data_IF_477449011897
#
_entry.id   IF_477449011897
#
_cell.length_a   1.000
_cell.length_b   1.000
_cell.length_c   1.000
_cell.angle_alpha   90.00
_cell.angle_beta   90.00
_cell.angle_gamma   90.00
#
_symmetry.space_group_name_H-M   'P 1'
#
loop_
_entity.id
_entity.type
_entity.pdbx_description
1 polymer ?
#
# COMPACT_ATOMS: atom_id res chain seq x y z
N UNK A 1 -45.76 35.76 -28.86
CA UNK A 1 -45.02 34.78 -29.48
C UNK A 1 -44.06 34.74 -29.41
N UNK A 2 -43.20 33.96 -29.42
CA UNK A 2 -41.81 33.69 -29.80
C UNK A 2 -40.64 34.35 -29.66
N UNK A 3 -39.66 34.61 -28.30
CA UNK A 3 -38.22 33.15 -28.53
C UNK A 3 -37.33 33.40 -27.82
N UNK A 4 -37.36 32.07 -27.35
CA UNK A 4 -36.19 31.49 -26.90
C UNK A 4 -35.05 32.10 -25.80
N UNK A 5 -34.98 31.78 -24.74
CA UNK A 5 -34.14 31.71 -23.86
C UNK A 5 -33.27 30.83 -23.76
N UNK A 6 -31.89 31.40 -24.11
CA UNK A 6 -31.08 30.74 -24.94
C UNK A 6 -30.08 30.01 -23.21
N UNK A 7 -30.34 28.82 -22.79
CA UNK A 7 -29.81 28.31 -21.55
C UNK A 7 -28.09 27.94 -21.70
N UNK A 8 -26.73 29.78 -21.61
CA UNK A 8 -25.69 29.22 -21.61
C UNK A 8 -25.66 28.66 -20.08
N UNK A 9 -25.43 27.35 -20.16
CA UNK A 9 -24.80 26.74 -19.15
C UNK A 9 -23.42 26.05 -19.04
N UNK A 10 -22.57 27.42 -19.73
CA UNK A 10 -21.05 26.81 -19.36
C UNK A 10 -21.18 26.10 -17.60
N UNK A 11 -20.73 25.36 -17.12
CA UNK A 11 -20.10 25.24 -15.99
C UNK A 11 -19.51 24.12 -15.94
N UNK A 12 -18.15 23.64 -16.01
CA UNK A 12 -17.22 23.07 -15.27
C UNK A 12 -17.16 22.10 -14.66
N UNK A 13 -17.27 20.84 -15.17
CA UNK A 13 -17.15 19.82 -14.60
C UNK A 13 -16.18 18.70 -15.54
N UNK A 14 -15.06 18.67 -15.36
CA UNK A 14 -14.37 17.34 -15.59
C UNK A 14 -12.93 17.79 -15.49
N UNK A 15 -12.39 18.84 -14.40
CA UNK A 15 -11.08 18.44 -13.74
C UNK A 15 -11.29 17.81 -12.52
N UNK A 16 -11.27 16.19 -13.09
CA UNK A 16 -10.75 15.25 -12.60
C UNK A 16 -9.74 14.81 -13.23
N UNK A 17 -8.72 14.98 -13.32
CA UNK A 17 -7.26 14.70 -13.41
C UNK A 17 -6.83 14.16 -11.60
N UNK A 18 -8.02 12.80 -11.76
CA UNK A 18 -7.51 12.17 -10.46
C UNK A 18 -6.05 11.89 -10.92
N UNK A 19 -5.34 12.64 -9.90
CA UNK A 19 -4.06 11.99 -9.55
C UNK A 19 -3.15 11.63 -10.63
N UNK A 20 -2.46 12.55 -11.25
CA UNK A 20 -0.70 12.37 -11.43
C UNK A 20 0.01 12.08 -10.90
N UNK A 21 -0.85 11.05 -9.40
CA UNK A 21 0.31 10.30 -8.78
C UNK A 21 1.24 9.73 -10.04
N UNK A 22 2.85 10.39 -9.83
CA UNK A 22 3.72 9.85 -10.79
C UNK A 22 4.31 8.46 -10.18
N UNK A 23 4.08 7.48 -10.70
CA UNK A 23 4.40 6.39 -9.82
C UNK A 23 5.83 5.98 -9.04
N UNK A 24 5.13 6.22 -8.04
CA UNK A 24 6.47 6.32 -6.93
C UNK A 24 6.46 5.68 -6.10
N UNK A 25 7.69 4.93 -6.16
CA UNK A 25 7.69 4.17 -5.39
C UNK A 25 7.62 3.92 -3.68
N UNK A 26 7.03 3.28 -3.46
CA UNK A 26 6.58 3.33 -1.47
C UNK A 26 7.99 3.42 -1.20
N UNK A 27 8.62 4.63 -0.37
CA UNK A 27 9.69 4.57 0.55
C UNK A 27 9.89 3.65 1.84
N UNK A 28 8.21 3.94 2.76
CA UNK A 28 8.29 3.51 3.50
C UNK A 28 7.90 1.97 4.09
N UNK A 29 9.13 0.99 3.18
CA UNK A 29 9.26 0.01 3.97
C UNK A 29 8.78 -0.35 5.61
N UNK A 30 8.09 -0.39 6.34
CA UNK A 30 8.25 -0.93 7.76
C UNK A 30 8.63 -1.39 8.32
N UNK A 31 9.28 -0.66 9.63
CA UNK A 31 9.95 -2.04 10.55
C UNK A 31 9.70 -3.06 10.68
N UNK A 32 9.97 -4.06 10.84
CA UNK A 32 10.03 -5.83 11.67
C UNK A 32 10.24 -5.44 13.26
N UNK A 33 8.51 -5.05 14.03
CA UNK A 33 9.39 -5.23 15.14
C UNK A 33 9.77 -6.16 15.98
N UNK A 34 10.54 -6.19 16.87
CA UNK A 34 11.59 -7.28 17.87
C UNK A 34 10.51 -8.37 18.42
N UNK A 35 10.13 -9.49 17.97
CA UNK A 35 9.19 -10.36 18.49
C UNK A 35 9.67 -10.88 20.19
N UNK A 36 10.69 -9.92 21.04
CA UNK A 36 11.01 -10.28 22.09
C UNK A 36 10.57 -9.36 23.05
N UNK A 37 10.36 -7.89 22.36
CA UNK A 37 10.10 -6.15 23.15
C UNK A 37 8.57 -5.77 22.95
N UNK A 38 8.33 -6.65 21.51
CA UNK A 38 6.71 -6.04 20.55
C UNK A 38 5.58 -6.99 21.74
N UNK A 39 4.45 -5.79 21.85
CA UNK A 39 3.24 -5.99 22.37
C UNK A 39 2.13 -5.95 21.50
N UNK A 40 1.40 -6.72 21.98
CA UNK A 40 -0.31 -7.11 21.23
C UNK A 40 -0.67 -6.23 20.01
N UNK A 41 -0.60 -5.01 20.64
CA UNK A 41 -1.30 -4.12 19.85
C UNK A 41 -0.36 -3.13 18.64
N UNK A 42 1.42 -3.38 18.98
CA UNK A 42 2.39 -3.18 18.14
C UNK A 42 2.80 -3.86 17.04
N UNK A 43 2.09 -5.34 17.44
CA UNK A 43 2.17 -6.75 16.29
C UNK A 43 0.73 -6.64 15.28
N UNK A 44 -0.54 -5.99 15.74
CA UNK A 44 -1.42 -5.69 15.05
C UNK A 44 -1.41 -4.34 14.01
N UNK A 45 -0.31 -3.25 14.86
CA UNK A 45 -0.29 -2.18 13.89
C UNK A 45 0.89 -2.16 12.87
N UNK A 46 1.72 -3.06 13.35
CA UNK A 46 2.65 -3.75 12.11
C UNK A 46 2.08 -5.05 11.00
N UNK A 47 0.92 -5.71 11.78
CA UNK A 47 0.25 -6.32 10.22
C UNK A 47 -0.46 -5.53 9.22
N UNK A 48 -0.94 -4.49 9.90
CA UNK A 48 -1.71 -3.61 9.13
C UNK A 48 -0.77 -2.78 8.03
N UNK A 49 0.27 -2.13 8.88
CA UNK A 49 1.56 -1.20 8.11
C UNK A 49 2.03 -2.35 7.07
N UNK A 50 2.54 -3.54 7.47
CA UNK A 50 2.74 -4.44 6.07
C UNK A 50 1.44 -4.40 4.98
N UNK A 51 0.22 -4.62 5.29
CA UNK A 51 -0.49 -4.45 4.46
C UNK A 51 -0.37 -3.68 3.53
N UNK A 52 -0.65 -2.52 4.40
CA UNK A 52 -0.78 -1.60 3.00
C UNK A 52 0.45 -1.24 2.49
N UNK A 53 1.89 -1.56 2.97
CA UNK A 53 2.88 -1.32 2.18
C UNK A 53 2.68 -2.39 1.36
N UNK A 54 2.74 -3.77 0.88
CA UNK A 54 2.23 -4.63 0.00
C UNK A 54 1.05 -4.22 -1.18
N UNK A 55 -0.02 -3.15 -0.40
CA UNK A 55 -0.92 -2.52 -1.49
C UNK A 55 -0.39 -1.61 -2.00
N UNK A 56 0.71 -0.54 -1.82
CA UNK A 56 1.27 0.25 -1.98
C UNK A 56 2.23 -0.10 -3.31
N UNK A 57 2.30 -1.67 -2.85
CA UNK A 57 3.89 -1.83 -3.77
C UNK A 57 3.14 -2.11 -5.03
N UNK A 58 2.15 -3.24 -5.06
CA UNK A 58 1.08 -3.92 -5.85
C UNK A 58 0.82 -2.52 -6.73
N UNK A 59 0.48 -1.63 -6.32
CA UNK A 59 0.27 -0.32 -6.79
C UNK A 59 0.54 0.39 -7.78
N UNK A 60 2.11 0.45 -6.85
CA UNK A 60 3.33 0.86 -7.84
C UNK A 60 4.10 -0.20 -8.93
N UNK A 61 4.01 -1.13 -8.84
CA UNK A 61 4.08 -2.29 -9.73
C UNK A 61 3.55 -2.30 -10.96
N UNK A 62 2.07 -2.73 -10.87
CA UNK A 62 1.35 -1.75 -11.75
C UNK A 62 1.15 -0.50 -12.37
N UNK A 63 1.53 0.68 -11.79
CA UNK A 63 1.44 1.90 -12.35
C UNK A 63 2.77 2.09 -13.56
N UNK A 64 4.15 1.40 -12.77
CA UNK A 64 5.27 1.49 -13.12
C UNK A 64 5.72 0.74 -14.26
N UNK A 65 4.98 -0.20 -15.00
CA UNK A 65 5.27 -0.69 -16.20
C UNK A 65 6.47 -1.17 -15.91
N UNK A 66 7.44 -1.82 -14.53
CA UNK A 66 8.46 -2.30 -14.52
C UNK A 66 8.61 -3.63 -15.32
N UNK A 67 10.07 -4.07 -15.45
CA UNK A 67 10.47 -5.54 -16.29
C UNK A 67 9.76 -6.17 -15.54
N UNK A 68 9.34 -7.38 -15.85
CA UNK A 68 8.90 -8.91 -15.45
C UNK A 68 10.45 -9.33 -14.14
N UNK A 69 11.01 -8.94 -14.15
CA UNK A 69 12.81 -9.13 -13.70
C UNK A 69 12.32 -8.43 -12.52
N UNK A 70 12.23 -6.92 -12.69
CA UNK A 70 12.37 -6.16 -11.51
C UNK A 70 11.22 -6.21 -10.44
N UNK A 71 9.86 -6.39 -11.03
CA UNK A 71 8.28 -7.10 -10.61
C UNK A 71 8.74 -7.83 -9.63
N UNK A 72 9.10 -9.12 -10.53
CA UNK A 72 9.54 -10.67 -9.78
C UNK A 72 10.64 -10.27 -8.75
N UNK A 73 11.44 -9.28 -8.17
CA UNK A 73 12.45 -8.98 -7.41
C UNK A 73 11.81 -8.30 -6.06
N UNK A 74 10.99 -7.37 -6.52
CA UNK A 74 9.87 -6.60 -5.55
C UNK A 74 9.38 -7.14 -5.01
N UNK A 75 8.32 -8.16 -5.41
CA UNK A 75 7.80 -9.42 -4.91
C UNK A 75 8.50 -10.18 -4.15
N UNK A 76 9.31 -10.59 -4.69
CA UNK A 76 10.07 -11.74 -3.71
C UNK A 76 10.57 -11.14 -2.77
N UNK A 77 11.16 -10.09 -3.07
CA UNK A 77 11.65 -9.26 -1.26
C UNK A 77 10.73 -8.57 -0.38
N UNK A 78 9.15 -8.86 -0.78
CA UNK A 78 8.17 -8.37 -0.13
C UNK A 78 7.70 -10.16 0.14
N UNK A 79 7.85 -10.90 -0.10
CA UNK A 79 7.74 -11.91 0.45
C UNK A 79 8.72 -12.89 1.70
N UNK A 80 9.91 -12.81 1.33
CA UNK A 80 11.25 -12.73 2.48
C UNK A 80 10.60 -11.58 3.55
N UNK A 81 10.27 -10.40 3.46
CA UNK A 81 9.89 -9.39 4.44
C UNK A 81 8.49 -10.31 5.06
N UNK A 82 7.87 -10.36 4.40
CA UNK A 82 6.48 -11.22 4.94
C UNK A 82 7.09 -12.33 5.68
N UNK A 83 7.78 -13.53 5.69
CA UNK A 83 8.22 -14.43 5.97
C UNK A 83 8.75 -14.35 7.29
N UNK A 84 9.67 -13.24 7.05
CA UNK A 84 10.62 -12.70 8.52
C UNK A 84 9.35 -12.10 9.45
N UNK A 85 8.66 -11.46 9.17
CA UNK A 85 7.43 -11.11 9.82
C UNK A 85 6.84 -12.08 10.67
N UNK A 86 6.38 -13.66 9.67
CA UNK A 86 5.77 -14.65 10.40
C UNK A 86 6.62 -15.53 11.77
N UNK A 87 8.05 -15.13 11.09
CA UNK A 87 8.46 -15.77 12.43
C UNK A 87 8.55 -14.80 13.40
N UNK A 88 8.57 -14.04 13.21
CA UNK A 88 8.32 -13.10 14.58
C UNK A 88 6.61 -13.11 15.52
N UNK A 89 5.92 -13.09 14.33
CA UNK A 89 3.96 -13.48 14.88
C UNK A 89 4.41 -14.81 15.70
N UNK A 90 4.71 -16.20 15.18
CA UNK A 90 4.73 -17.53 15.52
C UNK A 90 5.85 -17.07 16.92
N UNK A 91 7.06 -16.45 17.10
CA UNK A 91 7.73 -16.39 18.46
C UNK A 91 6.93 -15.08 19.52
N UNK A 92 6.09 -14.55 18.88
CA UNK A 92 5.37 -13.33 19.57
C UNK A 92 4.21 -14.40 20.22
N UNK A 93 3.68 -15.38 19.28
CA UNK A 93 2.82 -16.30 19.94
C UNK A 93 3.01 -17.18 20.99
N UNK A 94 4.14 -18.10 20.99
CA UNK A 94 4.77 -18.45 21.49
C UNK A 94 5.00 -18.14 23.00
N UNK A 95 5.65 -17.20 23.34
CA UNK A 95 5.65 -16.72 24.14
C UNK A 95 4.55 -16.28 25.14
N UNK A 96 3.54 -15.57 24.20
CA UNK A 96 1.91 -15.24 24.62
C UNK A 96 1.09 -16.39 24.99
N UNK A 97 1.41 -17.34 24.79
CA UNK A 97 0.76 -19.35 25.08
C UNK A 97 1.17 -19.63 26.53
N UNK A 98 2.56 -19.35 26.91
CA UNK A 98 3.12 -19.52 28.11
C UNK A 98 3.13 -18.27 29.58
#
# INVERSE_FOLDING_TARGET
>A
MKKLVMAVAVSSACLFSGAAMACTKPDNKPDIPDAATVVTAQMVKANNDMKAYVKAVEEYVKCAKLSRADEKREVDDLKKFAEDFNVVVRAFKARSAG
#
